data_IF_472907399209
#
_entry.id   IF_472907399209
#
_cell.length_a   1.000
_cell.length_b   1.000
_cell.length_c   1.000
_cell.angle_alpha   90.00
_cell.angle_beta   90.00
_cell.angle_gamma   90.00
#
_symmetry.space_group_name_H-M   'P 1'
#
loop_
_entity.id
_entity.type
_entity.pdbx_description
1 polymer ?
#
# COMPACT_ATOMS: atom_id res chain seq x y z
N UNK A 1 0.84 -8.76 5.27
CA UNK A 1 -0.52 -8.06 4.85
C UNK A 1 -1.38 -9.39 5.69
N UNK A 2 -2.46 -8.56 6.57
CA UNK A 2 -3.32 -9.58 6.73
C UNK A 2 -4.05 -10.55 6.52
N UNK A 3 -4.55 -10.44 5.03
CA UNK A 3 -4.87 -11.52 4.03
C UNK A 3 -4.03 -12.09 3.84
N UNK A 4 -2.80 -12.69 4.33
CA UNK A 4 -1.84 -14.12 4.43
C UNK A 4 -2.56 -14.82 5.13
N UNK A 5 -3.05 -14.48 6.31
CA UNK A 5 -3.66 -15.25 7.03
C UNK A 5 -5.12 -15.40 6.97
N UNK A 6 -6.04 -14.45 6.63
CA UNK A 6 -7.74 -14.13 6.68
C UNK A 6 -7.77 -15.41 5.44
N UNK A 7 -6.77 -15.37 4.53
CA UNK A 7 -7.14 -16.62 3.51
C UNK A 7 -7.22 -18.24 4.26
N UNK A 8 -7.02 -18.51 5.04
CA UNK A 8 -6.84 -19.51 5.84
C UNK A 8 -8.48 -19.89 6.09
N UNK A 9 -9.03 -18.33 6.56
CA UNK A 9 -10.37 -18.84 7.48
C UNK A 9 -11.43 -19.39 6.34
N UNK A 10 -11.30 -19.20 4.93
CA UNK A 10 -12.61 -19.76 4.00
C UNK A 10 -13.80 -18.86 4.39
N UNK A 11 -13.72 -18.15 4.59
CA UNK A 11 -14.82 -17.16 4.68
C UNK A 11 -15.60 -17.49 6.14
N UNK A 12 -15.07 -17.89 7.21
CA UNK A 12 -15.14 -18.51 8.53
C UNK A 12 -14.89 -17.80 9.30
N UNK A 13 -15.63 -16.75 10.54
CA UNK A 13 -14.75 -15.86 11.82
C UNK A 13 -15.39 -16.14 13.16
N UNK A 14 -16.01 -17.90 12.94
CA UNK A 14 -16.66 -18.53 14.30
C UNK A 14 -15.37 -18.61 15.49
N UNK A 15 -15.49 -19.44 16.74
CA UNK A 15 -14.70 -19.51 17.55
C UNK A 15 -13.41 -20.55 16.96
N UNK A 16 -13.80 -21.29 15.77
CA UNK A 16 -12.65 -22.42 15.45
C UNK A 16 -11.42 -21.31 14.20
N UNK A 17 -12.10 -19.93 13.76
CA UNK A 17 -11.96 -19.62 12.38
C UNK A 17 -10.92 -18.51 13.43
N UNK A 18 -11.29 -18.07 14.66
CA UNK A 18 -10.13 -16.15 15.73
C UNK A 18 -9.09 -17.95 16.02
N UNK A 19 -9.58 -19.05 16.36
CA UNK A 19 -8.32 -19.55 17.09
C UNK A 19 -7.25 -20.04 15.56
N UNK A 20 -7.76 -20.76 14.73
CA UNK A 20 -7.15 -20.47 13.52
C UNK A 20 -6.37 -19.14 12.89
N UNK A 21 -7.12 -18.60 12.79
CA UNK A 21 -5.95 -17.02 12.72
C UNK A 21 -5.40 -16.70 13.74
N UNK A 22 -5.28 -17.16 14.97
CA UNK A 22 -4.48 -16.76 16.54
C UNK A 22 -3.37 -17.63 16.08
N UNK A 23 -3.27 -18.63 15.60
CA UNK A 23 -2.62 -19.86 15.20
C UNK A 23 -2.03 -19.73 13.94
N UNK A 24 -2.08 -18.72 12.81
CA UNK A 24 -1.35 -18.79 11.69
C UNK A 24 -0.69 -17.12 12.11
N UNK A 25 -1.37 -15.99 13.01
CA UNK A 25 -0.63 -14.92 12.87
C UNK A 25 0.29 -15.53 13.73
N UNK A 26 0.36 -16.04 15.24
CA UNK A 26 1.49 -16.69 16.38
C UNK A 26 2.53 -16.97 15.53
N UNK A 27 2.51 -18.49 14.42
CA UNK A 27 3.48 -18.69 13.42
C UNK A 27 4.38 -17.61 12.47
N UNK A 28 3.92 -16.32 12.68
CA UNK A 28 4.41 -15.49 11.73
C UNK A 28 4.33 -15.36 10.21
N UNK A 29 3.28 -16.13 9.86
CA UNK A 29 2.75 -16.36 8.57
C UNK A 29 2.86 -14.83 7.60
N UNK A 30 2.95 -13.31 8.66
CA UNK A 30 2.39 -12.30 8.07
C UNK A 30 3.83 -11.87 7.89
N UNK A 31 4.93 -11.66 6.69
CA UNK A 31 5.99 -11.75 6.45
C UNK A 31 6.16 -10.01 5.50
N UNK A 32 4.54 -9.89 5.46
CA UNK A 32 4.79 -8.29 4.45
C UNK A 32 4.09 -7.29 5.09
N UNK A 33 5.02 -6.36 4.90
CA UNK A 33 4.81 -4.82 5.18
C UNK A 33 3.25 -4.01 4.04
N UNK A 34 2.08 -3.63 4.48
CA UNK A 34 1.24 -2.44 4.42
C UNK A 34 1.22 -1.22 4.19
N UNK A 35 1.91 -0.49 3.17
CA UNK A 35 1.77 1.08 3.39
C UNK A 35 0.48 1.42 3.39
N UNK A 36 -0.25 1.95 4.54
CA UNK A 36 -1.65 2.58 4.88
C UNK A 36 -1.86 4.04 4.00
N UNK A 37 -0.74 4.85 4.18
CA UNK A 37 -0.69 6.02 3.97
C UNK A 37 0.97 6.87 4.38
N UNK A 38 0.99 7.07 2.86
CA UNK A 38 2.46 8.41 2.58
C UNK A 38 2.02 9.16 2.40
N UNK A 39 2.87 10.50 2.63
CA UNK A 39 2.10 12.00 2.72
C UNK A 39 3.58 12.86 3.56
N UNK A 40 4.07 13.71 2.94
CA UNK A 40 4.95 14.82 2.78
C UNK A 40 3.84 16.33 2.99
N UNK A 41 3.52 17.06 3.66
CA UNK A 41 3.05 18.21 3.33
C UNK A 41 3.70 19.45 2.58
N UNK A 42 3.15 20.16 1.72
CA UNK A 42 3.44 20.75 0.22
C UNK A 42 4.78 21.59 1.03
N UNK A 43 4.90 22.02 2.45
CA UNK A 43 5.59 22.81 2.65
C UNK A 43 7.21 22.37 2.87
N UNK A 44 7.40 21.21 2.44
CA UNK A 44 8.29 20.08 3.38
C UNK A 44 8.68 19.18 1.68
N UNK A 45 7.95 19.66 0.95
CA UNK A 45 7.75 18.77 -0.43
C UNK A 45 9.49 19.48 -0.96
N UNK A 46 10.05 18.02 -1.70
CA UNK A 46 11.91 18.61 -2.65
C UNK A 46 12.30 18.61 -1.87
N UNK A 47 12.05 18.50 -0.49
CA UNK A 47 13.49 18.54 0.38
C UNK A 47 14.45 17.76 1.16
N UNK A 48 13.73 16.58 0.29
CA UNK A 48 14.59 15.43 0.54
C UNK A 48 13.77 14.81 1.83
N UNK A 49 12.84 15.19 2.58
CA UNK A 49 12.59 15.14 3.70
C UNK A 49 11.66 13.14 3.55
N UNK A 50 10.77 12.81 2.60
CA UNK A 50 10.24 11.74 2.09
C UNK A 50 11.20 10.58 2.17
N UNK A 51 12.30 10.86 1.45
CA UNK A 51 13.48 9.96 1.49
C UNK A 51 14.57 9.79 2.71
N UNK A 52 14.35 10.76 3.61
CA UNK A 52 14.47 10.58 5.34
C UNK A 52 13.73 9.99 5.96
N UNK A 53 12.24 10.04 5.57
CA UNK A 53 11.28 9.26 6.45
C UNK A 53 11.33 7.80 6.22
N UNK A 54 11.52 7.67 4.29
CA UNK A 54 11.82 5.93 4.09
C UNK A 54 12.87 5.30 4.58
N UNK A 55 13.78 6.28 4.76
CA UNK A 55 15.49 5.41 5.34
C UNK A 55 14.91 5.31 6.85
N UNK A 56 14.60 6.28 7.32
CA UNK A 56 15.01 6.33 8.76
C UNK A 56 13.61 4.99 9.47
N UNK A 57 12.51 4.76 8.69
CA UNK A 57 11.95 3.42 8.96
C UNK A 57 12.57 2.24 8.86
N UNK A 58 13.36 2.22 7.27
CA UNK A 58 13.94 1.49 7.25
C UNK A 58 15.34 0.67 8.61
N UNK A 59 15.71 1.74 8.53
CA UNK A 59 16.78 1.71 9.82
C UNK A 59 15.89 1.01 10.29
N UNK A 60 14.44 1.18 11.41
CA UNK A 60 14.09 0.26 12.68
C UNK A 60 13.78 -1.01 12.22
N UNK A 61 12.57 -0.85 10.97
CA UNK A 61 12.40 -2.30 10.18
C UNK A 61 13.02 -3.31 9.74
N UNK A 62 13.86 -3.08 9.13
CA UNK A 62 15.03 -4.12 8.31
C UNK A 62 15.70 -4.59 9.70
N UNK A 63 15.94 -4.41 10.75
CA UNK A 63 16.67 -5.03 11.57
C UNK A 63 16.04 -6.39 12.06
N UNK A 64 14.50 -6.03 12.69
CA UNK A 64 13.71 -6.74 13.00
C UNK A 64 13.50 -7.99 12.44
N UNK A 65 13.95 -8.26 10.97
CA UNK A 65 14.03 -9.11 9.91
C UNK A 65 12.53 -10.31 10.19
N UNK A 66 11.77 -9.16 10.50
CA UNK A 66 9.92 -10.28 10.02
C UNK A 66 9.53 -9.89 8.49
N UNK A 67 10.14 -8.46 8.14
CA UNK A 67 9.20 -8.34 7.17
C UNK A 67 10.08 -8.79 5.65
N UNK A 68 9.50 -9.57 4.42
CA UNK A 68 9.96 -9.50 3.50
C UNK A 68 9.97 -8.39 2.14
N UNK A 69 8.39 -7.90 2.22
CA UNK A 69 8.35 -6.90 1.40
C UNK A 69 7.70 -5.61 2.17
N UNK A 70 7.33 -4.85 1.53
CA UNK A 70 6.96 -3.66 1.54
C UNK A 70 5.92 -3.32 0.13
N UNK A 71 4.64 -3.47 0.75
CA UNK A 71 3.35 -3.05 -0.72
C UNK A 71 3.03 -1.91 -0.34
N UNK A 72 3.07 -1.11 -1.10
CA UNK A 72 2.87 0.26 -1.46
C UNK A 72 1.46 0.33 -2.78
N UNK A 73 0.71 0.75 -2.56
CA UNK A 73 -0.64 0.35 -2.97
C UNK A 73 -1.70 2.24 -3.19
N UNK A 74 -2.38 1.91 -4.07
CA UNK A 74 -3.15 3.78 -4.40
C UNK A 74 -2.54 4.46 -4.38
N UNK A 75 -1.50 4.06 -5.15
CA UNK A 75 -0.78 5.67 -5.72
C UNK A 75 -1.56 5.60 -7.34
N UNK A 76 -2.49 6.69 -7.59
CA UNK A 76 -2.80 7.37 -8.69
C UNK A 76 -2.01 7.38 -9.75
N UNK A 77 -2.51 6.81 -11.34
CA UNK A 77 -1.91 7.48 -12.19
C UNK A 77 -1.41 8.73 -12.31
N UNK A 78 -2.57 9.58 -11.71
CA UNK A 78 -2.64 10.94 -11.86
C UNK A 78 -1.49 11.54 -11.00
N UNK A 79 -1.00 10.69 -10.14
CA UNK A 79 0.07 10.92 -9.21
C UNK A 79 1.53 10.71 -9.63
N UNK A 80 2.06 11.40 -10.63
CA UNK A 80 3.79 11.04 -11.05
C UNK A 80 4.22 11.05 -10.22
N UNK A 81 4.92 12.13 -9.56
CA UNK A 81 5.60 12.27 -8.15
C UNK A 81 5.69 11.52 -7.24
N UNK A 82 4.74 10.60 -7.12
CA UNK A 82 4.25 9.09 -6.09
C UNK A 82 5.04 8.29 -6.61
N UNK A 83 4.59 8.32 -8.38
CA UNK A 83 5.14 6.97 -8.87
C UNK A 83 6.82 7.15 -8.93
N UNK A 84 7.17 7.92 -9.09
CA UNK A 84 9.25 7.70 -9.68
C UNK A 84 8.95 7.88 -8.26
N UNK A 85 8.79 8.35 -6.87
CA UNK A 85 9.49 8.39 -5.86
C UNK A 85 9.77 6.40 -5.56
N UNK A 86 8.72 5.47 -5.92
CA UNK A 86 9.05 4.40 -5.45
C UNK A 86 9.69 3.46 -6.57
N UNK A 87 9.22 4.01 -7.45
CA UNK A 87 10.39 3.68 -8.84
C UNK A 87 11.74 4.01 -8.32
N UNK A 88 11.90 4.82 -8.01
CA UNK A 88 13.81 5.35 -7.23
C UNK A 88 14.10 4.34 -6.50
N UNK A 89 13.14 4.23 -5.56
CA UNK A 89 13.85 2.60 -4.00
C UNK A 89 13.87 1.44 -4.82
N UNK A 90 13.62 1.43 -5.82
CA UNK A 90 13.82 -0.22 -6.57
C UNK A 90 12.45 -0.96 -6.31
N UNK A 91 11.36 -0.37 -6.47
CA UNK A 91 9.92 -1.13 -6.45
C UNK A 91 9.85 -1.68 -8.31
N UNK A 92 8.80 -2.68 -7.25
CA UNK A 92 7.96 -3.21 -8.84
C UNK A 92 7.18 -3.06 -8.98
N UNK A 93 6.24 -3.05 -10.31
CA UNK A 93 4.50 -3.08 -10.31
C UNK A 93 4.32 -4.19 -10.31
N UNK A 94 3.50 -4.50 -9.16
CA UNK A 94 2.81 -6.06 -8.55
C UNK A 94 1.71 -6.15 -9.29
N UNK A 95 0.59 -5.22 -9.31
CA UNK A 95 -0.35 -4.99 -9.45
C UNK A 95 -1.27 -3.85 -9.86
N UNK A 96 -1.72 -3.84 -11.26
CA UNK A 96 -2.42 -2.76 -12.02
C UNK A 96 -3.65 -2.28 -11.88
N UNK A 97 -4.43 -1.71 -11.43
CA UNK A 97 -5.79 -1.48 -11.03
C UNK A 97 -6.64 -0.62 -11.78
N UNK A 98 -7.86 -0.95 -12.52
CA UNK A 98 -8.56 0.04 -13.27
C UNK A 98 -9.92 0.97 -13.08
N UNK A 99 -10.01 2.10 -12.44
CA UNK A 99 -11.20 2.29 -12.17
C UNK A 99 -12.02 3.12 -13.05
N UNK A 100 -13.31 2.31 -13.06
CA UNK A 100 -14.09 2.58 -14.50
C UNK A 100 -15.09 3.78 -13.76
N UNK A 101 -15.59 4.61 -14.64
CA UNK A 101 -16.68 5.63 -14.31
C UNK A 101 -17.74 5.71 -15.16
N UNK A 102 -18.80 5.72 -14.46
CA UNK A 102 -20.38 5.69 -15.44
C UNK A 102 -21.38 6.30 -15.29
N UNK A 103 -21.51 7.39 -16.16
CA UNK A 103 -22.13 8.83 -15.84
C UNK A 103 -23.07 8.46 -16.64
N UNK A 104 -24.35 8.45 -16.04
CA UNK A 104 -25.45 8.14 -16.39
C UNK A 104 -26.18 9.14 -17.15
N UNK A 105 -25.69 10.37 -17.10
CA UNK A 105 -26.70 11.33 -18.24
C UNK A 105 -25.45 11.48 -18.93
N UNK A 106 -25.27 11.24 -19.97
CA UNK A 106 -24.93 11.21 -21.44
C UNK A 106 -24.99 12.52 -21.81
N UNK A 107 -25.24 13.64 -21.14
CA UNK A 107 -25.11 14.82 -21.56
C UNK A 107 -24.03 16.05 -20.60
N UNK A 108 -23.86 15.39 -20.11
CA UNK A 108 -22.40 15.29 -18.92
C UNK A 108 -21.13 14.55 -19.36
N UNK A 109 -20.60 15.96 -19.20
CA UNK A 109 -19.03 15.52 -19.98
C UNK A 109 -17.93 14.67 -18.65
N UNK A 110 -17.29 13.86 -19.18
CA UNK A 110 -16.52 13.91 -18.30
C UNK A 110 -15.16 14.15 -18.22
N UNK A 111 -14.65 14.56 -16.70
CA UNK A 111 -13.47 15.33 -15.77
C UNK A 111 -12.43 13.49 -15.77
N UNK A 112 -11.28 13.52 -16.08
CA UNK A 112 -10.45 12.76 -15.46
C UNK A 112 -9.86 13.56 -14.10
N UNK A 113 -9.63 12.78 -12.91
CA UNK A 113 -9.46 13.47 -12.02
C UNK A 113 -7.65 13.99 -12.54
N UNK A 114 -7.86 15.55 -11.89
CA UNK A 114 -6.44 16.01 -12.35
C UNK A 114 -4.92 15.70 -12.23
N UNK A 115 -3.93 15.98 -13.07
CA UNK A 115 -2.26 15.04 -12.38
C UNK A 115 -2.11 16.26 -10.97
N UNK A 116 -1.73 15.29 -10.53
CA UNK A 116 -1.05 16.17 -9.01
C UNK A 116 0.61 16.67 -9.22
N UNK A 117 0.26 17.88 -9.58
CA UNK A 117 1.53 18.28 -10.03
C UNK A 117 2.93 18.49 -8.72
#
# INVERSE_FOLDING_TARGET
>A
EINQVIRHLNGRIDLLGKLKFAYYRWRGEIDKMFGVLFGVIPEFQGKGIDGALIISAAKVVQPLKKYRNLEMNWIGDFNPKMIKMVENLGTTVTKRYRTYRKIFDASKPFYRAPNLD
#
